data_IF_580978775492
#
_entry.id   IF_580978775492
#
_cell.length_a   1.000
_cell.length_b   1.000
_cell.length_c   1.000
_cell.angle_alpha   90.00
_cell.angle_beta   90.00
_cell.angle_gamma   90.00
#
_symmetry.space_group_name_H-M   'P 1'
#
loop_
_entity.id
_entity.type
_entity.pdbx_description
1 polymer ?
#
# COMPACT_ATOMS: atom_id res chain seq x y z
N UNK A 1 -10.92 -0.20 23.64
CA UNK A 1 -11.38 -0.60 21.76
C UNK A 1 -10.62 -1.38 21.61
N UNK A 2 -11.64 -2.52 20.82
CA UNK A 2 -10.72 -3.46 19.75
C UNK A 2 -11.08 -2.46 18.33
N UNK A 3 -9.76 -2.96 18.28
CA UNK A 3 -9.33 -1.81 16.38
C UNK A 3 -9.55 -3.59 15.34
N UNK A 4 -10.32 -3.55 14.67
CA UNK A 4 -9.84 -4.85 13.76
C UNK A 4 -9.18 -4.36 12.58
N UNK A 5 -7.98 -5.21 12.47
CA UNK A 5 -6.75 -4.73 11.85
C UNK A 5 -7.03 -5.57 10.05
N UNK A 6 -6.95 -5.59 9.22
CA UNK A 6 -6.90 -6.26 8.11
C UNK A 6 -5.37 -5.55 7.14
N UNK A 7 -4.94 -6.68 6.46
CA UNK A 7 -3.31 -6.73 5.51
C UNK A 7 -3.84 -6.74 4.71
N UNK A 8 -3.27 -5.91 3.32
CA UNK A 8 -3.39 -6.71 2.02
C UNK A 8 -1.66 -6.76 1.34
N UNK A 9 -1.25 -7.49 0.39
CA UNK A 9 -0.22 -7.51 -0.74
C UNK A 9 -0.60 -6.77 -1.82
N UNK A 10 0.47 -5.75 -1.65
CA UNK A 10 0.03 -4.76 -3.17
C UNK A 10 1.40 -5.41 -4.20
N UNK A 11 1.61 -5.60 -5.48
CA UNK A 11 2.32 -5.95 -5.99
C UNK A 11 2.29 -3.99 -7.02
N UNK A 12 3.44 -4.15 -6.70
CA UNK A 12 3.87 -2.60 -8.44
C UNK A 12 4.51 -3.24 -9.34
N UNK A 13 4.12 -3.03 -10.80
CA UNK A 13 4.78 -3.52 -11.87
C UNK A 13 5.93 -2.73 -12.04
N UNK A 14 5.67 -1.07 -12.16
CA UNK A 14 7.20 -0.65 -12.26
C UNK A 14 7.96 -0.99 -11.24
N UNK A 15 9.58 -0.68 -11.78
CA UNK A 15 10.72 -0.39 -10.79
C UNK A 15 10.70 0.64 -10.57
N UNK A 16 10.57 0.81 -9.54
CA UNK A 16 10.89 2.60 -8.64
C UNK A 16 11.80 2.75 -7.98
N UNK A 17 12.81 3.98 -8.45
CA UNK A 17 14.07 4.08 -7.48
C UNK A 17 13.87 4.45 -6.39
N UNK A 18 14.63 4.86 -4.99
CA UNK A 18 14.13 5.18 -3.84
C UNK A 18 13.54 6.53 -3.63
N UNK A 19 13.64 7.27 -4.53
CA UNK A 19 12.68 8.66 -4.14
C UNK A 19 11.22 8.11 -4.33
N UNK A 20 10.75 7.45 -5.20
CA UNK A 20 9.89 6.76 -5.83
C UNK A 20 8.86 5.81 -4.87
N UNK A 21 9.74 5.39 -4.48
CA UNK A 21 9.35 4.24 -2.75
C UNK A 21 9.32 5.09 -1.87
N UNK A 22 10.08 5.70 -1.53
CA UNK A 22 9.60 6.68 -0.21
C UNK A 22 8.20 7.47 -0.84
N UNK A 23 8.28 8.41 -2.06
CA UNK A 23 6.81 8.82 -2.11
C UNK A 23 5.46 8.05 -2.44
N UNK A 24 5.84 6.65 -2.10
CA UNK A 24 4.54 5.70 -2.90
C UNK A 24 4.26 5.33 -1.48
N UNK A 25 5.36 4.97 -0.46
CA UNK A 25 4.86 4.41 0.75
C UNK A 25 4.30 6.11 1.94
N UNK A 26 5.04 6.88 1.38
CA UNK A 26 4.42 7.90 2.21
C UNK A 26 3.00 8.36 1.60
N UNK A 27 2.57 8.21 0.76
CA UNK A 27 1.21 8.34 0.43
C UNK A 27 0.06 7.24 0.74
N UNK A 28 0.74 5.95 0.73
CA UNK A 28 -0.02 5.47 1.80
C UNK A 28 0.06 5.75 3.17
N UNK A 29 1.11 6.14 3.82
CA UNK A 29 1.09 6.68 5.51
C UNK A 29 -0.11 7.51 5.31
N UNK A 30 -0.11 8.36 4.61
CA UNK A 30 -1.04 9.54 4.86
C UNK A 30 -2.46 8.78 4.60
N UNK A 31 -2.93 8.20 4.45
CA UNK A 31 -4.22 7.72 4.21
C UNK A 31 -4.44 7.46 5.28
N UNK A 32 -6.13 7.76 5.65
CA UNK A 32 -6.79 7.92 6.88
C UNK A 32 -7.22 6.49 6.72
N UNK A 33 -6.68 5.66 8.08
CA UNK A 33 -7.26 4.38 8.21
C UNK A 33 -5.90 3.18 7.84
N UNK A 34 -5.06 3.85 6.95
CA UNK A 34 -3.92 2.96 7.31
C UNK A 34 -3.13 2.97 8.68
N UNK A 35 -2.59 1.62 9.18
CA UNK A 35 -1.97 2.04 10.28
C UNK A 35 -0.27 1.49 9.86
N UNK A 36 0.24 0.36 9.22
CA UNK A 36 1.42 0.33 8.65
C UNK A 36 1.99 0.47 7.01
N UNK A 37 2.82 0.08 6.82
CA UNK A 37 3.46 0.28 5.53
C UNK A 37 4.95 -0.12 5.31
N UNK A 38 4.78 -1.52 4.87
CA UNK A 38 5.84 -2.02 4.97
C UNK A 38 6.41 -2.06 3.53
N UNK A 39 7.87 -2.54 3.35
CA UNK A 39 7.94 -2.99 1.76
C UNK A 39 9.57 -3.61 2.27
N UNK A 40 9.50 -4.84 1.23
CA UNK A 40 10.84 -5.59 1.40
C UNK A 40 11.85 -4.62 0.74
N UNK A 41 12.91 -4.46 1.25
CA UNK A 41 14.09 -4.06 0.38
C UNK A 41 14.74 -5.26 -0.70
N UNK A 42 14.68 -6.30 -0.10
CA UNK A 42 14.75 -7.09 -1.48
C UNK A 42 13.81 -7.60 -2.39
N UNK A 43 12.56 -7.10 -2.59
CA UNK A 43 11.31 -6.84 -3.18
C UNK A 43 10.78 -5.76 -3.13
N UNK A 44 11.23 -4.53 -3.69
CA UNK A 44 10.63 -2.85 -3.61
C UNK A 44 9.58 -2.79 -4.54
N UNK A 45 8.93 -3.93 -5.18
CA UNK A 45 7.77 -4.26 -6.33
C UNK A 45 6.68 -4.74 -4.94
N UNK A 46 6.85 -4.98 -3.88
CA UNK A 46 5.90 -5.36 -2.75
C UNK A 46 5.76 -4.47 -2.04
N UNK A 47 4.41 -4.14 -1.62
CA UNK A 47 3.85 -3.47 -0.03
C UNK A 47 3.41 -4.54 0.51
N UNK A 48 3.47 -4.44 1.75
CA UNK A 48 2.22 -5.00 2.74
C UNK A 48 1.96 -3.75 3.25
N UNK A 49 0.31 -3.11 3.57
CA UNK A 49 -0.33 -2.71 3.64
C UNK A 49 -1.46 -3.24 5.21
N UNK A 50 -1.10 -2.36 6.45
CA UNK A 50 -2.01 -2.95 7.32
C UNK A 50 -3.22 -1.64 7.56
N UNK A 51 -4.20 -1.83 7.76
CA UNK A 51 -5.17 -0.81 7.85
C UNK A 51 -6.27 -1.56 8.75
N UNK A 52 -7.22 -0.48 8.90
CA UNK A 52 -8.70 -0.21 10.01
C UNK A 52 -9.68 -0.58 8.74
N UNK A 53 -10.24 -1.49 8.51
CA UNK A 53 -11.12 -1.60 7.29
C UNK A 53 -12.49 -0.78 7.55
N UNK A 54 -12.77 -0.52 8.77
CA UNK A 54 -13.67 0.50 9.38
C UNK A 54 -13.76 2.22 8.29
N UNK A 55 -12.34 2.35 7.80
CA UNK A 55 -11.77 3.51 7.47
C UNK A 55 -11.27 3.37 6.33
N UNK A 56 -10.88 2.39 5.75
CA UNK A 56 -9.87 2.51 4.57
C UNK A 56 -10.30 0.88 3.98
N UNK A 57 -10.62 0.90 2.82
CA UNK A 57 -10.48 -0.57 2.17
C UNK A 57 -9.40 -0.63 1.35
N UNK A 58 -9.32 -1.97 0.33
CA UNK A 58 -8.18 -2.55 -0.01
C UNK A 58 -8.36 -1.74 -1.72
N UNK A 59 -9.54 -1.50 -2.35
CA UNK A 59 -9.48 -0.66 -3.46
C UNK A 59 -9.60 0.53 -3.05
N UNK A 60 -9.69 1.35 -2.08
CA UNK A 60 -9.25 2.40 -1.63
C UNK A 60 -7.53 2.73 -1.85
N UNK A 61 -6.46 1.69 -1.20
CA UNK A 61 -5.25 1.53 -1.39
C UNK A 61 -4.86 1.39 -2.48
N UNK A 62 -5.48 0.72 -3.85
CA UNK A 62 -5.03 0.10 -5.01
C UNK A 62 -5.31 1.47 -5.44
N UNK A 63 -6.59 2.14 -5.71
CA UNK A 63 -6.67 3.57 -6.55
C UNK A 63 -5.37 4.66 -5.91
N UNK A 64 -4.74 4.50 -4.64
CA UNK A 64 -3.54 5.31 -4.76
C UNK A 64 -2.70 5.19 -6.26
N UNK A 65 -2.18 3.81 -6.33
CA UNK A 65 -1.09 3.76 -7.48
C UNK A 65 -1.42 4.30 -8.40
N UNK A 66 -2.69 3.18 -8.97
CA UNK A 66 -3.17 4.13 -10.35
C UNK A 66 -3.42 5.85 -9.90
N UNK A 67 -4.07 6.66 -9.28
CA UNK A 67 -3.89 8.08 -9.25
C UNK A 67 -2.51 8.68 -9.73
N UNK A 68 -1.07 7.77 -9.42
CA UNK A 68 0.29 8.35 -9.64
C UNK A 68 0.97 7.75 -10.65
N UNK A 69 -0.29 6.69 -11.45
CA UNK A 69 0.08 6.38 -13.23
C UNK A 69 0.91 5.13 -12.89
N UNK A 70 0.93 4.27 -11.72
CA UNK A 70 1.29 3.37 -11.66
C UNK A 70 0.31 2.22 -11.93
N UNK A 71 0.83 0.82 -12.15
CA UNK A 71 0.27 0.07 -12.80
C UNK A 71 0.55 -1.33 -11.21
N UNK A 72 -0.53 -1.75 -10.50
CA UNK A 72 -0.68 -2.30 -9.29
C UNK A 72 -1.56 -3.00 -9.11
N UNK A 73 -1.63 -4.38 -8.71
CA UNK A 73 -2.46 -5.30 -8.16
C UNK A 73 -2.17 -5.96 -6.99
N UNK A 74 -3.91 -6.19 -6.29
CA UNK A 74 -3.46 -7.14 -5.01
C UNK A 74 -3.53 -8.42 -5.22
N UNK A 75 -2.80 -8.74 -4.46
CA UNK A 75 -2.43 -10.28 -4.22
C UNK A 75 -2.48 -10.91 -3.25
N UNK A 76 -3.38 -12.31 -3.15
CA UNK A 76 -3.13 -13.10 -2.15
C UNK A 76 -4.22 -13.05 -1.50
N UNK A 77 -5.39 -12.57 -2.03
CA UNK A 77 -6.92 -12.37 -1.28
C UNK A 77 -7.40 -13.50 -1.74
#
# INVERSE_FOLDING_TARGET
MNIDLADITLHVDETLDADGLAQLEDAFRLRDGVVSVHVDPKRPHLFVIEYNPERVNSQDLLAITHFQGLHAELIGL
#
